data_IF_787306105670
#
_entry.id   IF_787306105670
#
_cell.length_a   1.000
_cell.length_b   1.000
_cell.length_c   1.000
_cell.angle_alpha   90.00
_cell.angle_beta   90.00
_cell.angle_gamma   90.00
#
_symmetry.space_group_name_H-M   'P 1'
#
loop_
_entity.id
_entity.type
_entity.pdbx_description
1 polymer ?
#
# COMPACT_ATOMS: atom_id res chain seq x y z
N UNK A 1 14.57 -15.43 23.29
CA UNK A 1 15.70 -15.11 23.69
C UNK A 1 16.32 -13.86 22.65
N UNK A 2 17.01 -13.28 22.91
CA UNK A 2 17.93 -12.47 22.53
C UNK A 2 19.22 -12.77 21.87
N UNK A 3 19.29 -12.91 20.66
CA UNK A 3 20.86 -13.85 19.95
C UNK A 3 21.90 -13.01 21.08
N UNK A 4 22.63 -13.68 21.29
CA UNK A 4 24.21 -12.65 21.94
C UNK A 4 24.63 -11.50 20.94
N UNK A 5 24.81 -10.77 21.62
CA UNK A 5 25.32 -9.74 20.22
C UNK A 5 24.74 -8.73 19.64
N UNK A 6 22.85 -9.30 19.85
CA UNK A 6 22.01 -8.84 18.90
C UNK A 6 20.75 -8.48 19.85
N UNK A 7 20.31 -7.31 20.04
CA UNK A 7 18.88 -7.00 20.98
C UNK A 7 17.99 -7.50 20.87
N UNK A 8 17.88 -8.20 19.61
CA UNK A 8 16.62 -8.98 19.05
C UNK A 8 16.97 -10.30 18.37
N UNK A 9 15.94 -11.43 18.61
CA UNK A 9 16.17 -12.30 17.67
C UNK A 9 15.34 -12.30 16.34
N UNK A 10 14.55 -11.22 16.31
CA UNK A 10 13.29 -11.51 15.29
C UNK A 10 13.67 -11.00 13.66
N UNK A 11 13.21 -12.32 13.23
CA UNK A 11 13.46 -12.38 11.49
C UNK A 11 12.09 -11.73 10.52
N UNK A 12 12.51 -11.89 9.35
CA UNK A 12 10.95 -11.91 8.41
C UNK A 12 10.00 -12.32 8.91
N UNK A 13 9.97 -13.62 9.15
CA UNK A 13 9.10 -14.41 9.68
C UNK A 13 8.12 -13.95 10.71
N UNK A 14 8.82 -13.69 11.66
CA UNK A 14 8.09 -12.60 13.20
C UNK A 14 7.49 -11.29 12.71
N UNK A 15 8.26 -10.71 11.96
CA UNK A 15 7.64 -9.08 11.02
C UNK A 15 6.43 -9.81 10.80
N UNK A 16 6.07 -10.20 9.75
CA UNK A 16 5.13 -10.80 8.98
C UNK A 16 3.94 -11.74 10.04
N UNK A 17 4.58 -11.82 10.95
CA UNK A 17 3.35 -12.63 11.61
C UNK A 17 2.87 -11.31 12.50
N UNK A 18 3.51 -10.34 12.69
CA UNK A 18 3.36 -9.19 14.00
C UNK A 18 2.05 -8.60 13.21
N UNK A 19 2.68 -7.77 11.97
CA UNK A 19 1.38 -7.18 11.03
C UNK A 19 0.50 -8.47 10.63
N UNK A 20 0.77 -9.78 10.01
CA UNK A 20 -1.00 -10.47 10.22
C UNK A 20 -2.24 -10.22 10.88
N UNK A 21 -2.29 -9.75 12.08
CA UNK A 21 -3.09 -9.49 13.00
C UNK A 21 -2.90 -8.07 13.42
N UNK A 22 -3.39 -7.16 12.96
CA UNK A 22 -3.32 -5.56 13.79
C UNK A 22 -4.12 -4.93 14.71
N UNK A 23 -4.73 -6.14 15.27
CA UNK A 23 -6.06 -5.76 16.09
C UNK A 23 -5.08 -6.37 17.20
N UNK A 24 -4.75 -7.80 17.26
CA UNK A 24 -3.97 -8.01 18.04
C UNK A 24 -2.45 -7.71 18.34
N UNK A 25 -1.69 -7.33 17.42
CA UNK A 25 -0.89 -6.19 17.71
C UNK A 25 -0.99 -4.68 18.26
N UNK A 26 -2.44 -4.46 18.06
CA UNK A 26 -2.79 -3.13 18.93
C UNK A 26 -3.22 -3.31 20.02
N UNK A 27 -3.87 -4.22 20.33
CA UNK A 27 -3.95 -4.80 21.78
C UNK A 27 -2.79 -5.30 22.86
N UNK A 28 -2.15 -6.37 22.19
CA UNK A 28 -0.74 -6.47 22.72
C UNK A 28 0.18 -4.94 23.32
N UNK A 29 0.22 -4.27 22.06
CA UNK A 29 1.49 -3.30 22.39
C UNK A 29 0.77 -1.93 22.46
N UNK A 30 -0.50 -2.06 22.77
CA UNK A 30 -1.13 -0.35 23.04
C UNK A 30 -1.02 0.37 22.15
N UNK A 31 -0.78 0.21 21.23
CA UNK A 31 0.10 1.60 20.00
C UNK A 31 -1.54 1.37 19.06
N UNK A 32 -1.61 2.39 18.73
CA UNK A 32 -3.14 2.66 17.47
C UNK A 32 -3.02 1.71 16.80
N UNK A 33 -4.15 0.83 16.19
CA UNK A 33 -4.18 0.06 15.50
C UNK A 33 -4.22 0.27 13.92
N UNK A 34 -4.50 1.90 13.41
CA UNK A 34 -4.63 2.64 12.27
C UNK A 34 -3.15 2.85 11.99
N UNK A 35 -2.02 2.82 13.11
CA UNK A 35 -0.70 3.10 13.19
C UNK A 35 -0.32 2.21 12.58
N UNK A 36 -0.51 0.82 13.13
CA UNK A 36 0.08 -0.27 12.92
C UNK A 36 -0.10 -0.78 11.12
N UNK A 37 -1.45 -0.25 11.02
CA UNK A 37 -2.14 -0.97 9.61
C UNK A 37 -1.22 -0.05 8.43
N UNK A 38 -0.79 0.90 9.09
CA UNK A 38 -0.14 2.35 7.69
C UNK A 38 1.12 1.82 7.37
N UNK A 39 1.79 1.14 8.91
CA UNK A 39 3.16 0.71 8.83
C UNK A 39 3.08 -0.96 7.97
N UNK A 40 2.23 -1.34 7.94
CA UNK A 40 1.61 -2.56 6.95
C UNK A 40 1.60 -2.30 5.56
N UNK A 41 1.12 -1.27 5.33
CA UNK A 41 0.71 -0.76 3.74
C UNK A 41 2.10 -0.43 3.41
N UNK A 42 3.00 0.80 4.15
CA UNK A 42 4.04 0.99 3.57
C UNK A 42 5.22 0.28 3.41
N UNK A 43 5.21 -1.11 4.45
CA UNK A 43 6.41 -2.42 4.16
C UNK A 43 5.91 -2.80 2.83
N UNK A 44 4.15 -3.13 2.42
CA UNK A 44 3.96 -3.95 1.79
C UNK A 44 3.97 -3.46 0.32
N UNK A 45 3.87 -1.96 -0.09
CA UNK A 45 4.08 -1.23 -0.99
C UNK A 45 6.11 -1.31 -1.55
N UNK A 46 6.49 -1.51 -0.35
CA UNK A 46 8.15 -1.76 -0.61
C UNK A 46 8.41 -2.96 -1.03
N UNK A 47 7.77 -3.98 -0.67
CA UNK A 47 7.98 -5.58 -0.73
C UNK A 47 7.62 -5.94 -1.77
N UNK A 48 6.90 -5.06 -2.29
CA UNK A 48 5.68 -5.41 -3.52
C UNK A 48 6.56 -6.07 -5.24
N UNK A 49 7.33 -5.51 -5.28
CA UNK A 49 8.19 -5.28 -6.55
C UNK A 49 7.45 -5.00 -7.32
N UNK A 50 6.23 -4.04 -7.00
CA UNK A 50 5.52 -3.10 -8.07
C UNK A 50 6.60 -1.68 -8.34
N UNK A 51 6.04 -0.93 -9.39
CA UNK A 51 6.20 0.59 -9.58
C UNK A 51 5.46 1.16 -8.27
N UNK A 52 5.83 2.02 -7.62
CA UNK A 52 5.22 3.18 -6.82
C UNK A 52 5.41 4.50 -7.37
N UNK A 53 3.92 4.92 -6.86
CA UNK A 53 4.25 6.43 -7.53
C UNK A 53 4.81 7.01 -5.91
N UNK A 54 5.49 7.54 -6.74
CA UNK A 54 6.43 8.47 -5.56
C UNK A 54 5.98 9.44 -4.42
N UNK A 55 5.12 10.49 -5.36
CA UNK A 55 4.42 11.51 -4.87
C UNK A 55 3.20 11.39 -3.63
N UNK A 56 2.84 10.44 -4.23
CA UNK A 56 1.79 9.56 -3.38
C UNK A 56 2.11 8.86 -2.20
N UNK A 57 3.22 8.09 -2.26
CA UNK A 57 3.88 7.05 -1.57
C UNK A 57 4.32 8.29 -0.09
N UNK A 58 4.81 9.42 -0.67
CA UNK A 58 5.35 10.57 -0.29
C UNK A 58 4.78 10.88 0.97
N UNK A 59 3.21 11.54 0.37
CA UNK A 59 2.27 11.87 1.29
C UNK A 59 2.20 11.18 2.05
N UNK A 60 1.54 9.79 1.73
CA UNK A 60 1.06 8.72 2.78
C UNK A 60 1.86 9.10 3.84
N UNK A 61 3.47 8.77 3.65
CA UNK A 61 4.54 8.35 4.40
C UNK A 61 4.32 9.85 5.41
N UNK A 62 4.53 11.34 4.78
CA UNK A 62 4.08 12.24 5.64
C UNK A 62 3.15 12.37 7.08
N UNK A 63 1.74 11.80 6.26
CA UNK A 63 0.46 11.63 7.43
C UNK A 63 0.45 10.61 8.09
N UNK A 64 1.26 9.39 7.66
CA UNK A 64 2.12 8.25 8.69
C UNK A 64 2.82 8.99 9.91
N UNK A 65 3.13 9.52 9.57
CA UNK A 65 4.24 10.12 10.50
C UNK A 65 3.77 11.43 11.12
N UNK A 66 3.02 12.07 10.58
CA UNK A 66 1.79 13.31 11.61
C UNK A 66 0.98 12.31 12.29
N UNK A 67 0.26 11.46 11.77
CA UNK A 67 -0.25 10.65 12.89
C UNK A 67 0.43 10.20 14.28
N UNK A 68 1.89 10.20 14.30
CA UNK A 68 2.81 9.22 15.23
C UNK A 68 2.78 10.67 16.05
N UNK A 69 2.79 11.82 15.55
CA UNK A 69 3.14 13.02 16.60
C UNK A 69 2.05 13.35 17.33
N UNK A 70 0.78 13.11 16.61
CA UNK A 70 -0.52 13.16 17.44
C UNK A 70 -0.72 12.63 18.49
N UNK A 71 -0.31 11.29 18.12
CA UNK A 71 -0.97 10.14 18.79
C UNK A 71 0.33 10.05 19.76
N UNK A 72 1.40 10.67 20.15
CA UNK A 72 2.40 10.54 20.67
C UNK A 72 2.72 11.35 22.13
N UNK A 73 1.45 12.60 21.53
CA UNK A 73 1.72 13.67 22.26
C UNK A 73 0.50 13.32 23.70
N UNK A 74 0.95 13.50 25.28
CA UNK A 74 0.93 12.79 26.57
C UNK A 74 -0.86 13.67 26.21
N UNK A 75 -0.75 14.83 26.33
CA UNK A 75 -2.15 15.61 25.93
C UNK A 75 -3.55 15.01 25.02
N UNK A 76 -2.91 14.96 24.11
CA UNK A 76 -3.76 14.16 22.73
C UNK A 76 -3.94 12.52 23.26
N UNK A 77 -3.20 11.95 23.66
CA UNK A 77 -3.49 10.65 24.00
C UNK A 77 -4.52 10.59 25.17
N UNK A 78 -4.90 11.23 26.19
CA UNK A 78 -5.57 11.14 26.84
C UNK A 78 -7.47 11.41 26.71
N UNK A 79 -7.32 11.96 25.44
CA UNK A 79 -8.61 12.60 25.07
C UNK A 79 -9.23 11.39 23.77
N UNK A 80 -8.40 10.21 23.84
CA UNK A 80 -9.03 9.35 22.18
C UNK A 80 -10.40 8.21 23.09
N UNK A 81 -11.41 8.27 22.08
CA UNK A 81 -12.59 7.44 22.32
C UNK A 81 -12.32 6.08 21.06
N UNK A 82 -12.42 5.00 21.74
CA UNK A 82 -12.17 3.90 20.84
C UNK A 82 -13.17 3.27 19.67
N UNK A 83 -12.79 2.97 18.84
CA UNK A 83 -14.53 2.39 17.91
C UNK A 83 -13.29 0.60 17.69
N UNK A 84 -14.38 -0.54 17.30
CA UNK A 84 -14.13 -1.87 16.95
C UNK A 84 -13.99 -1.43 15.24
N UNK A 85 -13.17 -2.50 14.91
CA UNK A 85 -13.07 -2.12 13.45
C UNK A 85 -13.42 -3.77 12.55
N UNK A 86 -13.98 -4.09 11.30
CA UNK A 86 -14.13 -5.41 11.32
C UNK A 86 -13.00 -6.01 9.93
N UNK A 87 -12.89 -7.50 9.34
CA UNK A 87 -11.79 -7.92 8.79
C UNK A 87 -12.22 -7.90 7.00
N UNK A 88 -10.91 -7.78 6.19
CA UNK A 88 -11.44 -7.61 4.23
C UNK A 88 -9.80 -8.04 4.43
N UNK A 89 -9.84 -8.71 3.02
CA UNK A 89 -8.13 -9.53 2.53
C UNK A 89 -7.57 -8.64 2.00
N UNK A 90 -8.30 -7.05 1.78
CA UNK A 90 -7.11 -6.09 1.46
C UNK A 90 -7.97 -4.74 1.58
N UNK A 91 -7.07 -3.86 2.03
CA UNK A 91 -7.99 -2.50 2.89
C UNK A 91 -7.91 -1.67 1.49
N UNK A 92 -8.85 -0.70 1.35
CA UNK A 92 -9.55 0.03 0.20
C UNK A 92 -8.49 1.10 -0.16
N UNK A 93 -7.93 1.16 0.74
CA UNK A 93 -6.38 2.18 0.80
C UNK A 93 -5.46 1.99 -0.12
N UNK A 94 -5.11 0.53 0.29
CA UNK A 94 -3.99 -0.43 -0.57
C UNK A 94 -4.11 -0.52 -1.98
N UNK A 95 -5.35 -0.56 -1.91
CA UNK A 95 -5.90 -0.43 -3.57
C UNK A 95 -5.35 0.87 -4.49
N UNK A 96 -6.31 1.72 -3.51
CA UNK A 96 -5.94 3.17 -4.39
C UNK A 96 -4.51 3.91 -4.01
N UNK A 97 -3.53 3.18 -4.09
CA UNK A 97 -2.49 3.16 -3.89
C UNK A 97 -1.55 2.80 -5.57
N UNK A 98 -2.07 1.91 -5.70
CA UNK A 98 -1.65 1.41 -7.11
C UNK A 98 -1.80 2.15 -7.98
N UNK A 99 -0.82 2.12 -9.31
CA UNK A 99 -1.50 2.90 -10.59
C UNK A 99 -1.91 1.90 -11.61
N UNK A 100 -2.81 2.09 -12.25
CA UNK A 100 -3.61 1.55 -13.05
C UNK A 100 -3.46 0.68 -14.11
N UNK A 101 -3.28 -0.98 -14.30
CA UNK A 101 -2.67 -1.58 -15.63
C UNK A 101 -2.86 -0.46 -16.88
N UNK A 102 -1.88 -0.27 -17.39
CA UNK A 102 -1.98 0.64 -18.62
C UNK A 102 -2.50 -0.97 -19.92
N UNK A 103 -3.66 -0.81 -20.07
CA UNK A 103 -4.06 -1.75 -21.12
C UNK A 103 -2.98 -1.57 -22.15
N UNK A 104 -1.86 -2.02 -22.80
CA UNK A 104 -1.26 -2.00 -23.93
C UNK A 104 -2.61 -2.30 -25.17
N UNK A 105 -3.38 -1.87 -25.07
CA UNK A 105 -4.15 -1.66 -26.71
C UNK A 105 -3.64 -1.64 -27.92
N UNK A 106 -2.91 -2.52 -28.61
CA UNK A 106 -1.87 -2.50 -29.73
C UNK A 106 -2.86 -1.37 -30.74
N UNK A 107 -2.27 -0.88 -31.96
CA UNK A 107 -2.61 -0.33 -32.71
C UNK A 107 -3.13 -1.01 -33.97
N UNK A 108 -4.22 -1.16 -34.21
CA UNK A 108 -4.33 -2.03 -35.67
C UNK A 108 -5.23 -0.97 -36.87
N UNK A 109 -4.18 -0.36 -37.34
CA UNK A 109 -4.28 0.70 -38.50
C UNK A 109 -4.79 -0.28 -39.85
N UNK A 110 -6.04 -0.94 -39.56
CA UNK A 110 -6.46 -1.56 -41.49
C UNK A 110 -6.62 -0.79 -41.60
N UNK A 111 -5.69 -0.88 -42.87
CA UNK A 111 -5.77 -0.55 -44.45
C UNK A 111 -7.09 0.02 -45.01
N UNK A 112 -7.20 1.42 -45.90
CA UNK A 112 -8.39 1.45 -46.67
C UNK A 112 -7.77 2.48 -47.76
N UNK A 113 -7.00 1.45 -48.73
CA UNK A 113 -7.00 2.09 -49.71
C UNK A 113 -8.16 1.70 -50.34
N UNK A 114 -8.66 3.02 -50.99
CA UNK A 114 -9.71 2.65 -52.07
C UNK A 114 -9.09 2.40 -53.53
N UNK A 115 -9.61 1.62 -54.38
CA UNK A 115 -9.59 0.92 -55.35
C UNK A 115 -10.36 1.88 -56.25
N UNK A 116 -10.09 2.51 -57.25
CA UNK A 116 -10.75 3.41 -58.31
C UNK A 116 -10.18 2.62 -59.17
N UNK A 117 -11.67 2.30 -60.18
CA UNK A 117 -11.28 1.86 -61.46
C UNK A 117 -10.46 2.41 -62.21
N UNK A 118 -9.80 1.98 -63.64
CA UNK A 118 -10.33 2.88 -64.85
C UNK A 118 -9.54 1.84 -65.78
N UNK A 119 -10.04 1.73 -66.86
CA UNK A 119 -10.03 1.37 -68.34
C UNK A 119 -8.67 1.39 -69.26
N UNK A 120 -8.63 0.28 -69.88
CA UNK A 120 -8.14 0.69 -71.69
C UNK A 120 -7.05 0.08 -71.67
N UNK A 121 -6.02 -0.75 -72.53
CA UNK A 121 -6.34 -1.49 -74.26
C UNK A 121 -5.87 -2.99 -74.36
N UNK A 122 -6.28 -3.46 -75.22
CA UNK A 122 -6.20 -3.41 -76.60
C UNK A 122 -6.93 -4.63 -76.79
#
# INVERSE_FOLDING_TARGET
MPKAGFGNSNSGNTSRRFFADPDLAAEITGINKQFIIKLKVILEAMSSGHKINAEKFGEYCKDTAKMLLLTSDPYISCLRKRKPSKSQPFMSETIELFEPEELDTEVDQASKLPHSDDNESD
#
